data_IF_147240613568
#
_entry.id   IF_147240613568
#
_cell.length_a   1.000
_cell.length_b   1.000
_cell.length_c   1.000
_cell.angle_alpha   90.00
_cell.angle_beta   90.00
_cell.angle_gamma   90.00
#
_symmetry.space_group_name_H-M   'P 1'
#
loop_
_entity.id
_entity.type
_entity.pdbx_description
1 polymer ?
#
# COMPACT_ATOMS: atom_id res chain seq x y z
N UNK A 1 45.77 -14.47 32.97
CA UNK A 1 45.61 -14.54 31.81
C UNK A 1 44.20 -13.84 32.09
N UNK A 2 43.90 -12.63 31.18
CA UNK A 2 42.68 -11.56 31.03
C UNK A 2 42.13 -12.39 29.82
N UNK A 3 41.34 -12.87 30.17
CA UNK A 3 40.28 -13.58 29.30
C UNK A 3 39.42 -12.55 28.28
N UNK A 4 39.47 -12.13 27.25
CA UNK A 4 38.71 -10.72 26.84
C UNK A 4 37.35 -10.72 26.88
N UNK A 5 36.87 -9.86 27.72
CA UNK A 5 35.20 -10.05 27.91
C UNK A 5 34.73 -10.38 26.57
N UNK A 6 33.99 -11.24 26.32
CA UNK A 6 33.11 -11.67 24.87
C UNK A 6 32.21 -10.37 24.90
N UNK A 7 32.04 -9.56 24.04
CA UNK A 7 31.37 -8.21 23.76
C UNK A 7 29.83 -8.63 23.78
N UNK A 8 29.10 -9.08 24.63
CA UNK A 8 27.85 -9.30 24.15
C UNK A 8 27.07 -8.86 22.94
N UNK A 9 27.25 -9.87 21.76
CA UNK A 9 27.13 -9.07 20.53
C UNK A 9 25.58 -8.06 20.61
N UNK A 10 25.33 -7.13 20.51
CA UNK A 10 24.06 -6.33 20.83
C UNK A 10 23.06 -7.12 20.07
N UNK A 11 21.79 -7.45 20.45
CA UNK A 11 20.87 -8.00 19.23
C UNK A 11 20.58 -6.71 18.30
N UNK A 12 20.58 -7.20 16.77
CA UNK A 12 20.27 -6.69 15.61
C UNK A 12 18.80 -6.00 16.03
N UNK A 13 18.01 -6.32 16.37
CA UNK A 13 16.13 -6.40 17.26
C UNK A 13 16.31 -6.02 18.52
N UNK A 14 16.41 -5.14 19.33
CA UNK A 14 16.05 -5.03 20.87
C UNK A 14 14.50 -5.17 21.08
N UNK A 15 14.23 -5.67 22.61
CA UNK A 15 12.75 -5.69 22.32
C UNK A 15 12.14 -4.67 21.91
N UNK A 16 12.22 -3.81 22.42
CA UNK A 16 11.00 -2.45 21.79
C UNK A 16 11.14 -2.50 20.20
N UNK A 17 11.66 -2.65 19.74
CA UNK A 17 12.12 -2.65 18.02
C UNK A 17 11.64 -3.70 17.70
N UNK A 18 11.40 -4.89 18.27
CA UNK A 18 10.63 -6.66 17.93
C UNK A 18 9.14 -6.19 17.91
N UNK A 19 8.60 -5.10 18.62
CA UNK A 19 7.32 -5.04 18.67
C UNK A 19 6.87 -4.14 17.60
N UNK A 20 7.86 -3.18 17.65
CA UNK A 20 7.83 -2.52 16.61
C UNK A 20 7.53 -3.02 14.90
N UNK A 21 8.49 -3.24 15.20
CA UNK A 21 8.66 -4.90 13.64
C UNK A 21 7.24 -5.38 13.37
N UNK A 22 6.77 -6.72 14.92
CA UNK A 22 5.52 -7.09 14.57
C UNK A 22 4.30 -5.75 14.08
N UNK A 23 3.97 -4.71 14.40
CA UNK A 23 3.22 -4.05 14.11
C UNK A 23 3.13 -3.18 12.87
N UNK A 24 4.74 -3.09 12.38
CA UNK A 24 4.65 -2.55 10.97
C UNK A 24 4.41 -3.74 9.75
N UNK A 25 4.77 -5.20 10.47
CA UNK A 25 4.24 -6.07 9.53
C UNK A 25 3.39 -6.54 9.32
N UNK A 26 2.24 -6.51 10.51
CA UNK A 26 0.09 -6.61 10.38
C UNK A 26 -0.05 -5.40 9.53
N UNK A 27 0.68 -4.03 9.61
CA UNK A 27 0.06 -2.47 8.83
C UNK A 27 0.73 -2.71 7.14
N UNK A 28 1.52 -3.21 7.30
CA UNK A 28 1.99 -3.97 5.90
C UNK A 28 0.91 -4.76 5.21
N UNK A 29 0.82 -6.10 6.00
CA UNK A 29 0.23 -7.13 5.28
C UNK A 29 -1.46 -6.62 4.64
N UNK A 30 -2.03 -5.79 5.99
CA UNK A 30 -2.86 -5.01 5.50
C UNK A 30 -3.31 -3.90 4.52
N UNK A 31 -2.27 -3.53 4.20
CA UNK A 31 -1.74 -2.34 2.92
C UNK A 31 -1.48 -3.40 1.80
N UNK A 32 -0.93 -4.76 1.97
CA UNK A 32 -1.09 -5.70 0.33
C UNK A 32 -2.31 -5.85 0.11
N UNK A 33 -3.02 -6.49 1.33
CA UNK A 33 -4.24 -7.02 1.16
C UNK A 33 -5.16 -5.74 0.53
N UNK A 34 -5.27 -4.73 0.91
CA UNK A 34 -5.82 -3.30 0.27
C UNK A 34 -5.44 -3.14 -0.83
N UNK A 35 -4.32 -3.22 -0.87
CA UNK A 35 -3.70 -2.69 -2.98
C UNK A 35 -3.94 -3.70 -3.79
N UNK A 36 -3.93 -4.80 -3.26
CA UNK A 36 -4.53 -6.14 -4.23
C UNK A 36 -5.71 -5.71 -4.91
N UNK A 37 -6.91 -5.78 -3.73
CA UNK A 37 -7.97 -5.18 -3.96
C UNK A 37 -8.48 -4.22 -4.90
N UNK A 38 -7.63 -2.75 -4.60
CA UNK A 38 -8.13 -1.42 -5.46
C UNK A 38 -7.36 -1.65 -6.72
N UNK A 39 -5.84 -2.74 -6.71
CA UNK A 39 -5.78 -2.98 -8.39
C UNK A 39 -6.62 -4.04 -8.79
N UNK A 40 -6.92 -4.80 -8.23
CA UNK A 40 -7.99 -5.69 -8.84
C UNK A 40 -9.16 -5.39 -9.75
N UNK A 41 -9.78 -4.26 -8.65
CA UNK A 41 -11.15 -3.93 -9.35
C UNK A 41 -10.95 -2.69 -10.22
N UNK A 42 -9.58 -2.07 -10.33
CA UNK A 42 -9.23 -0.46 -11.15
C UNK A 42 -8.80 -2.05 -12.60
N UNK A 43 -8.37 -3.33 -12.41
CA UNK A 43 -8.22 -4.24 -13.88
C UNK A 43 -9.05 -4.49 -14.35
N UNK A 44 -10.01 -5.01 -13.48
CA UNK A 44 -11.48 -5.37 -14.03
C UNK A 44 -12.51 -5.04 -14.50
N UNK A 45 -12.26 -3.29 -13.85
CA UNK A 45 -12.94 -1.96 -14.74
C UNK A 45 -12.31 -1.97 -16.03
N UNK A 46 -10.98 -1.64 -15.95
CA UNK A 46 -10.55 -1.93 -17.24
C UNK A 46 -10.38 -2.57 -18.43
N UNK A 47 -10.79 -3.99 -18.12
CA UNK A 47 -11.01 -5.01 -18.86
C UNK A 47 -11.70 -5.22 -19.47
N UNK A 48 -13.36 -5.14 -18.85
CA UNK A 48 -15.00 -4.90 -18.76
C UNK A 48 -15.54 -3.84 -19.40
N UNK A 49 -14.34 -3.17 -19.56
CA UNK A 49 -15.40 -1.48 -19.79
C UNK A 49 -16.19 -1.09 -18.75
N UNK A 50 -16.76 -2.20 -17.63
CA UNK A 50 -17.87 -1.78 -16.90
C UNK A 50 -16.98 -0.46 -15.34
N UNK A 51 -18.03 0.76 -14.96
CA UNK A 51 -17.44 0.95 -13.71
C UNK A 51 -17.79 0.30 -12.25
N UNK A 52 -17.01 0.28 -11.91
CA UNK A 52 -16.93 -0.90 -10.62
C UNK A 52 -16.58 -0.19 -9.67
N UNK A 53 -15.69 0.98 -9.39
CA UNK A 53 -15.42 2.11 -8.32
C UNK A 53 -16.16 2.43 -8.02
N UNK A 54 -16.85 1.62 -6.48
CA UNK A 54 -18.16 1.84 -5.97
C UNK A 54 -17.88 2.61 -4.81
N UNK A 55 -18.93 2.86 -3.56
CA UNK A 55 -18.67 3.75 -2.38
C UNK A 55 -17.26 2.19 -1.56
N UNK A 56 -17.20 1.20 -1.83
CA UNK A 56 -16.39 0.44 -0.96
C UNK A 56 -14.92 0.53 -1.44
N UNK A 57 -14.79 1.15 -2.69
CA UNK A 57 -13.83 1.06 -3.48
C UNK A 57 -13.23 2.29 -2.68
N UNK A 58 -14.13 3.63 -2.57
CA UNK A 58 -13.76 4.66 -2.43
C UNK A 58 -12.99 4.52 -0.48
N UNK A 59 -13.80 3.22 -0.32
CA UNK A 59 -13.66 3.50 1.57
C UNK A 59 -12.13 2.83 1.64
N UNK A 60 -12.25 1.82 0.74
CA UNK A 60 -10.55 1.03 0.46
C UNK A 60 -9.93 1.94 -0.30
N UNK A 61 -10.01 2.77 -0.82
CA UNK A 61 -8.90 3.82 -0.80
C UNK A 61 -8.35 4.82 -0.11
N UNK A 62 -9.41 4.83 1.06
CA UNK A 62 -9.49 5.67 2.15
C UNK A 62 -8.40 4.80 3.25
N UNK A 63 -8.39 3.85 3.42
CA UNK A 63 -8.19 3.05 4.29
C UNK A 63 -6.73 2.89 3.71
N UNK A 64 -6.47 2.74 2.59
CA UNK A 64 -4.73 2.41 2.28
C UNK A 64 -4.27 4.08 2.49
N UNK A 65 -4.53 5.31 2.10
CA UNK A 65 -4.41 6.37 2.00
C UNK A 65 -4.09 6.38 3.95
N UNK A 66 -4.90 6.42 5.17
CA UNK A 66 -4.72 6.23 6.20
C UNK A 66 -3.63 5.35 6.78
N UNK A 67 -4.01 4.47 6.40
CA UNK A 67 -2.91 3.06 6.73
C UNK A 67 -1.03 3.87 6.34
N UNK A 68 -1.44 4.03 4.68
CA UNK A 68 -0.11 4.52 4.30
C UNK A 68 0.94 5.92 4.64
N UNK A 69 -0.03 6.65 5.24
CA UNK A 69 0.90 8.00 6.10
C UNK A 69 0.99 7.25 7.76
N UNK A 70 0.03 6.67 8.41
CA UNK A 70 0.66 5.82 9.51
C UNK A 70 1.60 5.03 9.95
N UNK A 71 1.98 4.39 8.50
CA UNK A 71 3.39 3.20 8.66
C UNK A 71 4.65 4.36 8.10
N UNK A 72 4.80 5.77 7.29
CA UNK A 72 6.02 6.58 7.12
C UNK A 72 6.59 6.79 8.39
N UNK A 73 6.35 6.88 9.23
CA UNK A 73 7.15 7.65 10.57
C UNK A 73 7.55 6.49 11.00
N UNK A 74 7.09 5.19 11.18
CA UNK A 74 7.74 3.82 12.05
C UNK A 74 8.12 3.15 10.91
N UNK A 75 8.10 3.42 9.63
CA UNK A 75 9.33 2.77 9.01
C UNK A 75 10.27 3.50 8.73
N UNK A 76 10.56 4.78 8.94
CA UNK A 76 11.58 5.27 8.74
C UNK A 76 12.69 5.19 9.99
N UNK A 77 11.69 5.35 11.57
CA UNK A 77 12.53 5.29 12.53
C UNK A 77 12.59 3.76 13.11
N UNK A 78 12.29 2.45 12.24
CA UNK A 78 12.62 1.23 12.69
C UNK A 78 14.30 0.86 11.25
N UNK A 79 13.60 1.54 10.66
CA UNK A 79 15.43 1.30 8.92
C UNK A 79 16.29 2.05 9.60
N UNK A 80 16.20 3.15 10.40
CA UNK A 80 17.03 4.12 10.47
C UNK A 80 17.89 3.40 11.97
N UNK A 81 17.05 3.05 12.86
CA UNK A 81 17.32 2.29 14.09
C UNK A 81 18.20 0.92 13.90
N UNK A 82 17.41 0.30 12.82
CA UNK A 82 17.79 -1.24 12.76
C UNK A 82 19.31 -1.16 11.79
N UNK A 83 19.38 -0.19 10.88
CA UNK A 83 21.04 -0.21 9.90
C UNK A 83 21.78 0.36 11.15
N UNK A 84 21.53 1.61 12.08
CA UNK A 84 22.45 1.65 13.20
C UNK A 84 22.96 0.79 14.43
N UNK A 85 22.18 -0.27 14.18
CA UNK A 85 22.53 -2.00 14.87
C UNK A 85 22.73 -2.89 14.56
N UNK A 86 23.28 -2.73 12.92
CA UNK A 86 23.46 -3.37 11.72
C UNK A 86 24.50 -3.66 10.56
N UNK A 87 25.10 -2.28 10.79
CA UNK A 87 26.09 -1.81 9.76
C UNK A 87 27.38 -2.29 9.41
N UNK A 88 27.61 -3.09 10.87
CA UNK A 88 29.07 -3.57 11.24
C UNK A 88 28.93 -5.09 11.18
N UNK A 89 27.93 -5.86 10.55
CA UNK A 89 27.99 -7.02 10.68
C UNK A 89 28.99 -7.59 9.68
N UNK A 90 29.27 -9.18 9.78
CA UNK A 90 30.19 -9.69 8.86
C UNK A 90 29.60 -10.21 7.90
N UNK A 91 28.16 -10.13 7.79
CA UNK A 91 27.25 -11.03 6.32
C UNK A 91 27.11 -9.87 5.66
N UNK A 92 28.29 -9.15 4.89
CA UNK A 92 27.70 -8.33 4.08
C UNK A 92 26.59 -8.10 3.19
N UNK A 93 26.45 -9.30 2.45
CA UNK A 93 25.02 -9.39 1.56
C UNK A 93 23.98 -9.32 2.26
N UNK A 94 23.15 -9.58 3.87
CA UNK A 94 22.31 -9.34 4.10
C UNK A 94 22.44 -7.63 4.76
N UNK A 95 23.62 -7.11 4.91
CA UNK A 95 23.44 -5.37 5.28
C UNK A 95 23.12 -4.62 3.89
N UNK A 96 23.84 -5.36 2.55
CA UNK A 96 23.56 -4.26 1.08
C UNK A 96 21.73 -4.33 1.03
N UNK A 97 21.56 -5.89 1.25
CA UNK A 97 20.14 -5.81 0.99
C UNK A 97 19.23 -5.35 1.74
N UNK A 98 19.87 -4.83 3.08
CA UNK A 98 18.98 -3.85 3.80
C UNK A 98 19.15 -2.84 3.44
N UNK A 99 20.26 -1.84 3.39
CA UNK A 99 20.16 -0.75 2.54
C UNK A 99 19.66 -0.24 1.64
N UNK A 100 19.18 -1.73 0.27
CA UNK A 100 18.49 -1.63 -1.21
C UNK A 100 16.89 -1.55 -0.47
N UNK A 101 16.59 -2.22 0.47
CA UNK A 101 15.51 -2.20 1.07
C UNK A 101 14.61 -1.04 2.32
N UNK A 102 15.85 -0.59 2.39
CA UNK A 102 15.38 0.82 2.91
C UNK A 102 15.27 1.75 2.29
N UNK A 103 15.76 1.83 1.22
CA UNK A 103 15.90 2.99 -0.02
C UNK A 103 14.78 3.31 -0.92
N UNK A 104 14.46 1.92 -1.43
CA UNK A 104 13.29 1.40 -1.95
C UNK A 104 12.11 1.59 -1.27
N UNK A 105 12.10 1.33 0.07
CA UNK A 105 10.47 1.92 1.06
C UNK A 105 10.31 3.42 1.08
N UNK A 106 12.03 4.10 1.30
CA UNK A 106 11.68 5.46 0.87
C UNK A 106 11.03 6.04 -0.09
N UNK A 107 11.13 5.54 -1.29
CA UNK A 107 10.97 5.89 -2.59
C UNK A 107 9.19 5.82 -2.32
N UNK A 108 9.02 4.24 -2.27
CA UNK A 108 7.94 3.90 -1.76
C UNK A 108 6.94 4.68 -1.45
N UNK A 109 7.39 5.27 -0.01
CA UNK A 109 6.46 6.02 0.98
C UNK A 109 6.47 7.14 0.41
N UNK A 110 7.47 8.28 -0.76
CA UNK A 110 7.40 9.31 -1.23
C UNK A 110 6.66 9.68 -2.31
N UNK A 111 6.61 8.41 -3.16
CA UNK A 111 5.97 8.18 -4.21
C UNK A 111 4.45 8.42 -3.60
N UNK A 112 3.69 7.30 -2.68
CA UNK A 112 2.69 7.68 -2.15
C UNK A 112 2.04 8.66 -1.37
N UNK A 113 3.22 9.51 -1.04
CA UNK A 113 2.69 10.77 -0.33
C UNK A 113 2.71 11.71 -1.29
N UNK A 114 3.68 11.87 -2.58
CA UNK A 114 3.35 13.24 -3.68
C UNK A 114 2.41 12.63 -4.44
N UNK A 115 2.03 11.42 -4.58
CA UNK A 115 0.26 11.18 -5.46
C UNK A 115 -0.74 11.69 -4.24
N UNK A 116 -0.69 12.11 -2.96
CA UNK A 116 -2.06 12.33 -2.33
C UNK A 116 -2.56 14.05 -2.78
N UNK A 117 -3.79 13.70 -2.67
CA UNK A 117 -4.68 15.71 -2.89
C UNK A 117 -4.73 16.19 -2.04
N UNK A 118 -5.04 17.39 -1.76
CA UNK A 118 -5.63 17.85 -1.07
C UNK A 118 -4.67 18.55 0.24
N UNK A 119 -3.51 17.90 0.16
CA UNK A 119 -2.27 18.60 0.96
C UNK A 119 -1.45 20.34 0.18
N UNK A 120 -1.88 21.29 0.80
CA UNK A 120 -1.44 22.55 -0.46
C UNK A 120 -0.16 22.13 -0.46
N UNK A 121 0.93 21.91 0.28
CA UNK A 121 2.90 21.61 0.39
C UNK A 121 3.15 20.55 -0.63
N UNK A 122 2.00 19.92 -1.03
CA UNK A 122 2.70 18.22 -1.53
C UNK A 122 1.62 17.89 -2.88
N UNK A 123 1.30 18.88 -3.72
CA UNK A 123 0.15 18.61 -4.80
C UNK A 123 0.97 18.46 -5.75
N UNK A 124 1.11 17.19 -6.22
CA UNK A 124 1.60 17.62 -7.75
C UNK A 124 0.80 17.82 -8.95
N UNK A 125 0.63 18.72 -9.73
CA UNK A 125 -0.14 19.32 -10.62
C UNK A 125 0.20 18.83 -11.86
N UNK A 126 1.49 18.58 -12.18
CA UNK A 126 2.20 18.17 -13.79
C UNK A 126 1.55 16.44 -13.89
N UNK A 127 0.73 16.60 -14.98
CA UNK A 127 0.32 14.93 -14.95
C UNK A 127 1.14 14.41 -15.56
N UNK A 128 2.20 14.33 -16.14
CA UNK A 128 3.01 13.51 -16.39
C UNK A 128 4.37 12.83 -15.93
N UNK A 129 4.37 13.86 -14.39
CA UNK A 129 4.91 13.63 -13.43
C UNK A 129 4.19 12.73 -12.50
N UNK A 130 2.59 13.17 -12.26
CA UNK A 130 1.91 12.51 -11.53
C UNK A 130 1.69 10.87 -11.86
N UNK A 131 1.81 10.64 -13.68
CA UNK A 131 2.14 9.26 -14.12
C UNK A 131 3.09 8.82 -13.95
N UNK A 132 4.14 9.15 -13.69
CA UNK A 132 5.87 8.87 -13.46
C UNK A 132 5.32 8.23 -11.85
N UNK A 133 5.13 8.87 -10.74
CA UNK A 133 4.71 8.21 -9.62
C UNK A 133 3.64 7.39 -9.46
N UNK A 134 2.43 7.44 -10.26
CA UNK A 134 1.88 6.41 -9.82
C UNK A 134 2.51 4.76 -10.70
N UNK A 135 3.20 4.74 -11.95
CA UNK A 135 3.56 3.98 -12.02
C UNK A 135 4.99 3.45 -10.82
N UNK A 136 5.30 4.13 -10.86
CA UNK A 136 6.28 4.02 -9.62
C UNK A 136 5.96 3.23 -8.00
N UNK A 137 4.84 3.88 -7.76
CA UNK A 137 4.26 3.49 -6.38
C UNK A 137 3.45 2.17 -6.39
N UNK A 138 3.23 1.89 -7.95
CA UNK A 138 2.40 0.42 -8.32
C UNK A 138 3.56 -0.89 -8.61
N UNK A 139 4.74 -0.34 -9.14
CA UNK A 139 5.74 -1.94 -9.37
C UNK A 139 6.99 -1.12 -8.23
N UNK A 140 7.31 -0.48 -7.45
CA UNK A 140 8.15 -0.30 -6.16
C UNK A 140 7.69 -1.45 -5.06
N UNK A 141 6.54 -2.11 -4.69
CA UNK A 141 6.33 -2.50 -3.50
C UNK A 141 6.33 -4.19 -4.37
N UNK A 142 6.97 -4.39 -5.68
CA UNK A 142 6.88 -5.57 -5.85
C UNK A 142 8.41 -5.93 -5.77
N UNK A 143 9.35 -4.39 -5.65
CA UNK A 143 10.95 -4.95 -5.62
C UNK A 143 11.52 -4.74 -4.21
N UNK A 144 10.55 -3.83 -3.58
CA UNK A 144 10.09 -3.67 -1.64
C UNK A 144 9.87 -5.73 -0.98
N UNK A 145 9.11 -5.96 -1.76
CA UNK A 145 8.64 -7.69 -0.79
C UNK A 145 9.79 -8.57 -1.66
N UNK A 146 10.35 -8.07 -2.85
CA UNK A 146 11.47 -9.37 -3.52
C UNK A 146 12.74 -8.76 -2.09
N UNK A 147 13.13 -7.65 -2.56
CA UNK A 147 14.68 -7.37 -1.63
C UNK A 147 14.45 -7.42 0.09
N UNK A 148 13.52 -7.57 0.23
CA UNK A 148 12.65 -8.26 1.92
C UNK A 148 13.12 -9.55 1.75
N UNK A 149 12.55 -10.28 1.19
CA UNK A 149 12.68 -11.99 1.10
C UNK A 149 14.32 -12.05 0.71
N UNK A 150 15.00 -11.56 0.21
CA UNK A 150 16.48 -11.80 -0.16
C UNK A 150 17.57 -11.42 1.08
N UNK A 151 16.87 -9.98 1.71
CA UNK A 151 17.26 -9.64 3.20
C UNK A 151 17.33 -10.40 4.04
N UNK A 152 16.11 -11.51 4.02
CA UNK A 152 16.13 -12.57 5.43
C UNK A 152 16.47 -13.44 5.04
N UNK A 153 16.32 -14.00 3.57
CA UNK A 153 16.66 -15.03 3.33
C UNK A 153 18.47 -15.66 3.39
N UNK A 154 19.69 -14.23 3.23
CA UNK A 154 20.35 -13.74 3.71
C UNK A 154 21.28 -13.68 5.47
N UNK A 155 19.97 -13.63 5.76
CA UNK A 155 20.15 -13.40 7.56
C UNK A 155 19.67 -14.29 8.31
N UNK A 156 18.00 -14.86 8.42
CA UNK A 156 17.37 -16.12 9.77
C UNK A 156 16.64 -16.06 8.75
N UNK A 157 16.53 -17.28 8.76
CA UNK A 157 15.07 -18.04 7.95
C UNK A 157 14.01 -17.54 8.29
N UNK A 158 13.13 -17.66 6.88
CA UNK A 158 11.42 -16.89 6.62
C UNK A 158 10.53 -17.93 7.42
N UNK A 159 9.64 -17.86 8.43
CA UNK A 159 8.33 -18.25 8.49
C UNK A 159 7.71 -18.64 7.43
N UNK A 160 6.96 -19.73 7.25
CA UNK A 160 6.14 -19.26 6.00
C UNK A 160 4.43 -19.17 6.58
N UNK A 161 4.57 -19.70 8.13
CA UNK A 161 3.35 -19.51 8.22
C UNK A 161 2.75 -17.78 8.46
N UNK A 162 3.30 -16.43 8.80
CA UNK A 162 2.38 -15.66 8.59
C UNK A 162 2.29 -15.41 7.15
N UNK A 163 2.99 -15.91 6.28
CA UNK A 163 2.58 -15.76 4.78
C UNK A 163 1.77 -16.74 4.23
N UNK A 164 1.27 -17.98 4.88
CA UNK A 164 0.53 -18.47 4.72
C UNK A 164 -0.76 -18.24 5.04
N UNK A 165 -0.77 -17.40 6.35
CA UNK A 165 -1.91 -16.81 6.81
C UNK A 165 -2.34 -15.59 6.35
N UNK A 166 -1.64 -14.73 5.87
CA UNK A 166 -2.17 -13.22 5.06
C UNK A 166 -2.37 -13.79 3.78
N UNK A 167 -1.91 -14.93 2.79
CA UNK A 167 -2.61 -14.90 1.43
C UNK A 167 -4.37 -15.99 1.99
N UNK A 168 -4.26 -16.87 3.35
CA UNK A 168 -5.80 -17.06 3.14
C UNK A 168 -6.91 -15.87 3.71
N UNK A 169 -6.09 -15.31 4.27
CA UNK A 169 -6.74 -13.71 5.00
C UNK A 169 -7.36 -13.13 3.65
N UNK A 170 -6.69 -13.12 2.76
CA UNK A 170 -6.82 -12.08 1.82
C UNK A 170 -7.83 -12.87 0.64
N UNK A 171 -7.56 -14.28 0.83
CA UNK A 171 -9.21 -15.00 -0.13
C UNK A 171 -10.18 -15.29 0.52
N UNK A 172 -10.73 -15.08 2.45
CA UNK A 172 -11.78 -15.12 2.84
C UNK A 172 -11.77 -13.49 2.51
N UNK A 173 -11.57 -12.32 2.78
CA UNK A 173 -11.92 -10.70 2.93
C UNK A 173 -12.30 -10.79 1.15
N UNK A 174 -11.68 -11.49 0.49
CA UNK A 174 -11.65 -10.78 -1.18
C UNK A 174 -13.44 -11.37 -1.44
N UNK A 175 -13.40 -12.97 -0.88
CA UNK A 175 -14.87 -13.65 -1.18
C UNK A 175 -16.31 -12.51 -0.46
N UNK A 176 -15.52 -12.15 1.02
CA UNK A 176 -16.55 -11.28 1.44
C UNK A 176 -16.83 -10.09 0.76
N UNK A 177 -16.00 -9.18 0.21
CA UNK A 177 -16.43 -8.45 -0.01
C UNK A 177 -16.93 -8.14 -1.56
N UNK A 178 -16.58 -9.62 -2.60
CA UNK A 178 -17.57 -10.43 -3.85
C UNK A 178 -19.05 -9.50 -3.24
N UNK A 179 -19.35 -10.34 -1.95
CA UNK A 179 -20.81 -10.85 -1.20
C UNK A 179 -21.48 -9.91 -0.87
N UNK A 180 -20.52 -8.75 -0.01
CA UNK A 180 -21.15 -7.04 -0.19
C UNK A 180 -21.32 -6.16 -1.54
N UNK A 181 -20.45 -6.48 -2.65
CA UNK A 181 -20.45 -5.94 -3.92
C UNK A 181 -21.78 -6.21 -4.35
N UNK A 182 -22.31 -7.58 -4.30
CA UNK A 182 -22.95 -7.87 -5.52
C UNK A 182 -24.53 -7.43 -5.46
N UNK A 183 -24.41 -6.55 -4.36
CA UNK A 183 -25.75 -5.59 -3.93
C UNK A 183 -25.73 -3.95 -4.30
N UNK A 184 -24.53 -4.21 -4.28
CA UNK A 184 -23.79 -2.40 -4.79
C UNK A 184 -23.81 -2.54 -6.52
N UNK A 185 -23.86 -3.55 -7.13
CA UNK A 185 -22.74 -3.71 -8.47
C UNK A 185 -24.15 -3.90 -9.34
N UNK A 186 -25.23 -4.30 -9.16
CA UNK A 186 -26.59 -4.22 -9.51
C UNK A 186 -27.13 -3.20 -9.14
N UNK A 187 -27.34 -1.49 -9.62
CA UNK A 187 -27.86 -0.56 -9.29
C UNK A 187 -29.73 -1.38 -9.65
N UNK A 188 -30.15 -1.51 -7.91
CA UNK A 188 -31.73 -1.82 -8.10
C UNK A 188 -32.19 -0.77 -9.51
N UNK A 189 -32.76 -1.41 -10.17
CA UNK A 189 -33.20 -0.22 -11.27
C UNK A 189 -34.13 1.03 -10.32
N UNK A 190 -33.45 2.17 -10.60
CA UNK A 190 -34.55 3.05 -9.92
C UNK A 190 -35.82 3.09 -11.16
N UNK A 191 -36.81 2.71 -10.34
CA UNK A 191 -38.12 2.36 -11.10
C UNK A 191 -37.90 3.88 -11.37
N UNK A 192 -37.73 4.30 -12.57
CA UNK A 192 -38.06 5.98 -12.57
C UNK A 192 -39.14 6.40 -12.68
N UNK A 193 -40.00 6.35 -11.30
CA UNK A 193 -41.39 7.01 -11.15
C UNK A 193 -41.43 8.19 -12.08
N UNK A 194 -42.57 7.97 -13.14
CA UNK A 194 -42.62 9.01 -14.00
C UNK A 194 -41.61 10.60 -13.83
N UNK A 195 -41.00 10.73 -13.82
CA UNK A 195 -40.41 12.29 -13.66
C UNK A 195 -41.29 13.08 -14.46
N UNK A 196 -41.65 14.41 -13.12
CA UNK A 196 -42.50 15.21 -13.11
C UNK A 196 -41.95 16.18 -14.48
N UNK A 197 -42.93 16.46 -15.37
CA UNK A 197 -42.19 17.50 -15.99
C UNK A 197 -41.70 18.84 -16.07
N UNK A 198 -42.56 19.12 -15.15
CA UNK A 198 -41.34 20.36 -14.51
C UNK A 198 -40.10 20.26 -13.96
N UNK A 199 -39.67 19.20 -13.59
CA UNK A 199 -38.43 19.03 -13.52
C UNK A 199 -37.33 18.29 -15.21
N UNK A 200 -38.47 18.15 -15.57
CA UNK A 200 -37.02 17.88 -16.91
C UNK A 200 -36.23 18.83 -16.95
N UNK A 201 -35.04 18.55 -17.41
CA UNK A 201 -33.98 19.84 -17.70
C UNK A 201 -35.03 20.32 -19.09
N UNK A 202 -34.85 21.94 -19.47
CA UNK A 202 -35.64 22.44 -20.41
C UNK A 202 -34.45 21.96 -21.11
N UNK A 203 -34.88 21.30 -22.49
CA UNK A 203 -34.00 22.09 -24.03
C UNK A 203 -34.09 23.23 -24.20
N UNK A 204 -33.29 24.25 -23.43
CA UNK A 204 -32.68 25.38 -23.62
C UNK A 204 -31.62 25.69 -24.67
N UNK A 205 -32.30 25.18 -25.75
CA UNK A 205 -30.97 25.35 -27.23
C UNK A 205 -30.68 27.18 -26.68
N UNK A 206 -29.48 27.12 -26.80
CA UNK A 206 -28.93 28.44 -27.20
C UNK A 206 -29.29 28.31 -28.45
N UNK A 207 -29.70 29.78 -28.73
CA UNK A 207 -29.65 30.10 -29.96
C UNK A 207 -28.25 31.02 -30.99
N UNK A 208 -28.16 29.59 -31.37
CA UNK A 208 -26.52 30.28 -32.33
C UNK A 208 -26.70 31.50 -32.66
N UNK A 209 -25.86 32.45 -32.87
CA UNK A 209 -26.22 33.46 -33.91
C UNK A 209 -26.03 33.82 -35.33
N UNK A 210 -27.04 33.53 -36.10
CA UNK A 210 -26.57 34.00 -37.60
C UNK A 210 -26.00 35.69 -37.78
#
# INVERSE_FOLDING_TARGET
MNQPLKRRARPAVGPKLKVLLKILFVAFAILVINSIYLSLITLTEWLSGRILQDQIYLYMFLLHLVLGLLIVIPVIVYGWIHINNTFDRPNRRAVKAGYALFVFAIILLITGLLLTRGLPFFEVKNIQVRKILYWLHAIVPLLVIWLFIMHRLAGRSISWKPVKLTFALTIIIFIGFYFLQKNTFFPKEIEHQEMNPLFAPSFAQTSDNQ
#
